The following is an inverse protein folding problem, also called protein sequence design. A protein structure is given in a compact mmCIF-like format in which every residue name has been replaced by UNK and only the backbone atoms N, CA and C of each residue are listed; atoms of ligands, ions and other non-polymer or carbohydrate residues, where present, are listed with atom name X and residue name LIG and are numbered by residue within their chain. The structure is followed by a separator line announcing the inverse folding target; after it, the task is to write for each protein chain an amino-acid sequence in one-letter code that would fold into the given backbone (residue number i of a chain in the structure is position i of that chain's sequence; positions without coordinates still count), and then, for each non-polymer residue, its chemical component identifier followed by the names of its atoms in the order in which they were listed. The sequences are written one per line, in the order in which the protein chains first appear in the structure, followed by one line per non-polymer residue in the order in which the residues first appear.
data_IF_368693572013
#
_entry.id   IF_368693572013
#
_cell.length_a   1.000
_cell.length_b   1.000
_cell.length_c   1.000
_cell.angle_alpha   90.00
_cell.angle_beta   90.00
_cell.angle_gamma   90.00
#
_symmetry.space_group_name_H-M   'P 1'
#
loop_
_entity.id
_entity.type
_entity.pdbx_description
1 polymer ?
#
# COMPACT_ATOMS: atom_id res chain seq x y z
N UNK A 1 -14.80 31.67 -27.26
CA UNK A 1 -14.49 30.58 -26.53
C UNK A 1 -13.56 30.23 -26.71
N UNK A 2 -12.42 29.18 -26.67
CA UNK A 2 -12.27 27.89 -27.61
C UNK A 2 -12.64 26.55 -26.41
N UNK A 3 -13.46 25.84 -26.88
CA UNK A 3 -13.96 24.26 -26.49
C UNK A 3 -12.80 23.38 -26.25
N UNK A 4 -13.14 23.18 -24.59
CA UNK A 4 -11.76 22.01 -24.17
C UNK A 4 -12.66 20.90 -24.70
N UNK A 5 -12.54 20.22 -25.94
CA UNK A 5 -12.23 18.90 -26.23
C UNK A 5 -11.75 18.18 -25.45
N UNK A 6 -12.47 17.04 -25.38
CA UNK A 6 -12.11 15.88 -24.15
C UNK A 6 -12.61 14.53 -24.79
N UNK A 7 -11.68 13.47 -25.18
CA UNK A 7 -11.99 12.13 -25.56
C UNK A 7 -13.06 11.64 -24.69
N UNK A 8 -13.49 10.83 -25.76
CA UNK A 8 -14.86 9.71 -25.13
C UNK A 8 -13.98 8.83 -24.04
N UNK A 9 -14.81 9.69 -22.51
CA UNK A 9 -14.23 8.60 -21.35
C UNK A 9 -14.75 7.04 -21.49
N UNK A 10 -14.18 6.00 -21.13
CA UNK A 10 -14.19 4.59 -20.85
C UNK A 10 -15.23 4.96 -19.62
N UNK A 11 -15.53 3.31 -19.04
CA UNK A 11 -16.96 3.05 -18.19
C UNK A 11 -16.49 3.47 -16.68
N UNK A 12 -15.45 2.81 -16.64
CA UNK A 12 -14.49 3.25 -15.33
C UNK A 12 -14.47 4.90 -14.70
N UNK A 13 -13.86 5.17 -15.96
CA UNK A 13 -13.76 6.43 -16.10
C UNK A 13 -15.03 7.37 -15.87
N UNK A 14 -15.76 7.26 -16.71
CA UNK A 14 -17.03 7.94 -16.48
C UNK A 14 -17.68 7.46 -14.86
N UNK A 15 -17.54 6.69 -13.99
CA UNK A 15 -17.72 6.21 -13.16
C UNK A 15 -16.75 7.37 -11.82
N UNK A 16 -15.49 7.17 -12.32
CA UNK A 16 -14.60 7.95 -11.40
C UNK A 16 -15.02 9.72 -11.50
N UNK A 17 -15.26 10.30 -12.72
CA UNK A 17 -16.25 11.39 -13.01
C UNK A 17 -16.79 12.01 -12.66
N UNK A 18 -17.88 10.99 -12.28
CA UNK A 18 -19.10 11.00 -11.55
C UNK A 18 -19.74 11.13 -10.13
N UNK A 19 -18.23 10.41 -9.57
CA UNK A 19 -18.40 9.99 -7.87
C UNK A 19 -18.29 11.29 -7.35
N UNK A 20 -18.73 11.16 -6.04
CA UNK A 20 -19.44 12.16 -5.24
C UNK A 20 -18.64 11.80 -3.38
N UNK A 21 -18.67 10.34 -4.00
CA UNK A 21 -17.76 10.61 -2.15
C UNK A 21 -16.95 11.91 -1.83
N UNK A 22 -16.77 11.39 -0.36
CA UNK A 22 -15.12 12.68 -0.11
C UNK A 22 -14.54 11.61 -0.24
N UNK A 23 -13.78 10.46 -0.28
CA UNK A 23 -12.50 10.06 -0.33
C UNK A 23 -13.02 8.95 -1.77
N UNK A 24 -12.32 9.05 -2.81
CA UNK A 24 -12.23 8.57 -4.15
C UNK A 24 -11.27 7.87 -4.49
N UNK A 25 -11.11 6.25 -4.28
CA UNK A 25 -9.86 5.80 -4.80
C UNK A 25 -10.25 5.47 -6.59
N UNK A 26 -9.53 5.44 -7.02
CA UNK A 26 -9.48 5.02 -8.39
C UNK A 26 -8.09 3.82 -8.68
N UNK A 27 -8.19 2.61 -8.96
CA UNK A 27 -7.37 1.66 -8.89
C UNK A 27 -7.25 0.19 -9.21
N UNK A 28 -6.13 -0.37 -9.63
CA UNK A 28 -6.59 -1.76 -9.60
C UNK A 28 -4.23 -1.89 -10.37
N UNK A 29 -5.02 -1.55 -11.57
CA UNK A 29 -3.89 -2.12 -12.69
C UNK A 29 -2.99 -1.01 -12.99
N UNK A 30 -2.04 -0.89 -14.17
CA UNK A 30 -1.28 -0.60 -14.92
C UNK A 30 -2.34 -0.03 -15.85
N UNK A 31 -1.81 0.69 -16.81
CA UNK A 31 -2.63 1.23 -17.89
C UNK A 31 -4.47 1.59 -18.06
N UNK A 32 -4.73 1.65 -17.14
CA UNK A 32 -5.99 1.43 -16.77
C UNK A 32 -6.96 3.53 -17.09
N UNK A 33 -5.85 4.20 -17.61
CA UNK A 33 -5.91 5.78 -17.75
C UNK A 33 -6.44 6.41 -16.56
N UNK A 34 -5.53 6.26 -15.22
CA UNK A 34 -6.49 6.83 -14.28
C UNK A 34 -5.74 8.42 -14.07
N UNK A 35 -4.97 8.71 -14.56
CA UNK A 35 -4.22 10.09 -14.89
C UNK A 35 -4.63 10.78 -15.79
N UNK A 36 -5.29 10.49 -16.65
CA UNK A 36 -5.91 11.40 -17.59
C UNK A 36 -7.52 11.21 -16.91
N UNK A 37 -7.79 11.01 -16.61
CA UNK A 37 -9.58 10.70 -15.40
C UNK A 37 -8.95 11.95 -14.56
N UNK A 38 -7.83 11.95 -14.08
CA UNK A 38 -7.42 13.12 -13.03
C UNK A 38 -7.50 14.38 -13.29
N UNK A 39 -6.50 14.15 -14.96
CA UNK A 39 -6.52 15.55 -15.24
C UNK A 39 -7.94 16.52 -15.79
N UNK A 40 -8.84 15.11 -16.68
CA UNK A 40 -9.97 15.80 -17.15
C UNK A 40 -10.85 15.78 -16.07
N UNK A 41 -10.80 15.58 -14.62
CA UNK A 41 -12.04 16.01 -13.68
C UNK A 41 -11.50 17.08 -13.16
N UNK A 42 -10.22 17.28 -12.99
CA UNK A 42 -9.42 18.70 -12.58
C UNK A 42 -9.71 19.87 -13.06
N UNK A 43 -9.65 19.57 -14.62
CA UNK A 43 -10.10 21.14 -15.43
C UNK A 43 -11.78 20.79 -15.72
N UNK A 44 -12.84 19.98 -15.42
CA UNK A 44 -14.31 20.50 -15.17
C UNK A 44 -14.32 20.97 -14.03
N UNK A 45 -13.78 20.25 -12.89
CA UNK A 45 -13.79 21.16 -11.43
C UNK A 45 -13.79 23.00 -11.47
N UNK A 46 -12.22 23.00 -12.38
CA UNK A 46 -11.66 24.54 -12.39
C UNK A 46 -13.54 25.06 -13.59
N UNK A 47 -13.87 24.32 -14.59
CA UNK A 47 -14.36 25.27 -15.08
C UNK A 47 -15.73 25.14 -15.01
N UNK A 48 -16.11 24.41 -13.50
CA UNK A 48 -17.58 24.71 -13.14
C UNK A 48 -17.97 25.29 -12.01
N UNK A 49 -16.77 25.72 -11.07
CA UNK A 49 -16.68 26.04 -10.35
C UNK A 49 -15.64 27.99 -10.11
N UNK A 50 -16.22 28.82 -10.32
CA UNK A 50 -15.32 29.60 -10.42
C UNK A 50 -14.75 30.18 -9.09
N UNK A 51 -13.14 29.93 -8.95
CA UNK A 51 -12.36 30.22 -7.95
C UNK A 51 -11.75 29.35 -6.56
N UNK A 52 -12.26 28.21 -7.65
CA UNK A 52 -11.85 27.29 -6.78
C UNK A 52 -10.55 26.24 -6.53
N UNK A 53 -9.72 26.04 -5.98
CA UNK A 53 -8.18 25.79 -5.81
C UNK A 53 -8.76 24.04 -5.70
N UNK A 54 -8.05 23.32 -6.35
CA UNK A 54 -7.78 22.18 -6.74
C UNK A 54 -6.19 21.78 -6.95
N UNK A 55 -5.51 20.62 -6.30
CA UNK A 55 -4.27 20.14 -5.92
C UNK A 55 -4.22 19.37 -6.56
N UNK A 56 -3.17 18.88 -7.27
CA UNK A 56 -2.60 17.49 -7.99
C UNK A 56 -0.85 17.67 -7.15
N UNK A 57 -1.34 16.40 -6.62
CA UNK A 57 0.21 16.00 -5.60
C UNK A 57 0.68 14.71 -6.39
N UNK A 58 2.06 14.58 -6.57
CA UNK A 58 2.84 13.23 -7.40
C UNK A 58 3.70 13.51 -5.91
N UNK A 59 4.66 12.17 -6.20
CA UNK A 59 5.71 11.82 -5.07
C UNK A 59 6.83 13.01 -5.38
N UNK A 60 6.94 12.60 -6.94
CA UNK A 60 8.53 13.63 -7.14
C UNK A 60 7.91 14.62 -8.19
N UNK A 61 8.72 15.55 -8.54
CA UNK A 61 8.27 16.80 -9.23
C UNK A 61 8.36 16.51 -10.89
N UNK A 62 9.24 15.85 -11.60
CA UNK A 62 9.70 15.91 -12.70
C UNK A 62 8.58 14.50 -12.97
N UNK A 63 8.01 13.47 -12.35
CA UNK A 63 6.82 12.85 -12.45
C UNK A 63 5.24 13.86 -12.95
N UNK A 64 5.07 14.83 -11.93
CA UNK A 64 3.91 15.56 -11.40
C UNK A 64 4.61 16.11 -13.00
N UNK A 65 5.44 16.95 -13.49
CA UNK A 65 5.61 17.44 -14.55
C UNK A 65 4.83 17.02 -15.91
N UNK A 66 5.74 15.53 -16.25
CA UNK A 66 5.70 14.84 -17.27
C UNK A 66 4.35 14.29 -17.53
N UNK A 67 3.73 13.34 -16.00
CA UNK A 67 2.08 13.28 -16.72
C UNK A 67 1.43 13.85 -16.05
N UNK A 68 1.34 15.18 -15.62
CA UNK A 68 -0.34 15.97 -15.30
C UNK A 68 0.33 17.37 -16.02
N UNK A 69 1.63 18.23 -15.79
CA UNK A 69 1.58 19.56 -15.81
C UNK A 69 1.75 19.92 -17.73
N UNK A 70 2.75 18.94 -18.27
CA UNK A 70 2.51 19.26 -19.87
C UNK A 70 1.34 18.69 -20.75
N UNK A 71 0.92 17.13 -20.17
CA UNK A 71 -0.83 17.05 -20.50
C UNK A 71 -1.39 17.83 -20.52
N UNK A 72 -2.09 18.53 -19.19
CA UNK A 72 -3.00 19.61 -19.21
C UNK A 72 -2.21 20.88 -19.99
N UNK A 73 -1.68 21.29 -19.64
CA UNK A 73 -0.96 22.32 -20.55
C UNK A 73 -1.44 22.31 -22.14
N UNK A 74 -1.34 20.85 -22.07
CA UNK A 74 -1.44 21.13 -23.65
C UNK A 74 -2.66 20.91 -24.24
N UNK A 75 -3.69 19.85 -23.32
CA UNK A 75 -5.47 19.68 -22.93
C UNK A 75 -6.50 21.37 -23.30
N UNK A 76 -5.82 22.28 -22.29
CA UNK A 76 -6.25 23.55 -21.82
C UNK A 76 -5.68 24.53 -22.98
N UNK A 77 -4.63 24.65 -23.79
CA UNK A 77 -3.47 24.89 -24.43
C UNK A 77 -3.05 25.89 -23.98
N UNK A 78 -2.67 26.42 -22.94
CA UNK A 78 -1.85 27.19 -21.79
C UNK A 78 -0.89 27.65 -22.21
N UNK A 79 -0.05 27.18 -23.22
CA UNK A 79 1.15 27.76 -24.11
C UNK A 79 0.86 28.49 -25.39
N UNK A 80 -0.54 28.36 -25.54
CA UNK A 80 -1.11 28.87 -27.31
C UNK A 80 -0.25 30.12 -27.42
N UNK A 81 0.06 30.59 -28.88
CA UNK A 81 0.78 31.27 -29.34
C UNK A 81 -0.42 32.76 -29.06
N UNK A 82 -1.32 32.76 -29.60
CA UNK A 82 -2.97 33.35 -29.36
C UNK A 82 -3.83 33.29 -28.17
N UNK A 83 -3.41 34.51 -26.98
CA UNK A 83 -4.19 34.51 -25.91
C UNK A 83 -5.61 33.93 -26.22
N UNK A 84 -6.04 34.60 -27.12
CA UNK A 84 -7.46 34.01 -27.10
C UNK A 84 -7.59 32.69 -27.32
N UNK A 85 -7.05 31.81 -27.96
CA UNK A 85 -7.39 30.39 -27.86
C UNK A 85 -7.25 29.66 -26.61
N UNK A 86 -6.24 30.20 -25.65
CA UNK A 86 -5.79 29.89 -24.65
C UNK A 86 -7.48 29.35 -23.54
N UNK A 87 -7.39 27.87 -23.08
CA UNK A 87 -8.92 28.22 -22.02
C UNK A 87 -8.21 28.10 -20.56
N UNK A 88 -6.90 28.57 -20.63
CA UNK A 88 -6.25 28.55 -18.95
C UNK A 88 -4.60 29.29 -19.33
N UNK A 89 -4.13 29.60 -18.25
CA UNK A 89 -2.76 29.92 -18.83
C UNK A 89 -1.87 29.38 -17.40
N UNK A 90 -0.79 29.13 -17.58
CA UNK A 90 0.52 28.25 -16.94
C UNK A 90 1.37 29.50 -16.47
N UNK A 91 1.20 29.29 -14.84
CA UNK A 91 2.76 29.91 -14.06
C UNK A 91 3.56 28.69 -13.92
N UNK A 92 4.58 29.21 -14.39
CA UNK A 92 5.88 28.10 -14.04
C UNK A 92 6.48 28.58 -12.81
N UNK A 93 6.44 29.77 -12.55
CA UNK A 93 7.47 30.56 -11.48
C UNK A 93 6.27 29.91 -9.88
N UNK A 94 4.79 30.01 -10.12
CA UNK A 94 3.85 29.26 -8.83
C UNK A 94 3.47 27.98 -9.25
N UNK A 95 3.88 26.97 -10.58
CA UNK A 95 3.82 26.15 -10.71
C UNK A 95 2.41 25.76 -10.25
N UNK A 96 1.42 26.60 -11.04
CA UNK A 96 -0.16 26.37 -10.99
C UNK A 96 -0.51 26.69 -12.27
N UNK A 97 -1.60 26.34 -12.79
CA UNK A 97 -2.98 26.98 -14.04
C UNK A 97 -3.71 27.54 -13.51
N UNK A 98 -4.19 28.58 -13.86
CA UNK A 98 -5.24 29.67 -13.50
C UNK A 98 -6.01 29.89 -14.63
N UNK A 99 -7.48 29.93 -14.55
CA UNK A 99 -8.41 30.44 -15.36
C UNK A 99 -9.20 31.06 -15.31
N UNK A 100 -9.59 31.80 -16.52
CA UNK A 100 -10.46 33.25 -16.57
C UNK A 100 -11.51 33.49 -15.70
N UNK A 101 -12.40 32.33 -14.76
CA UNK A 101 -13.03 32.64 -13.69
C UNK A 101 -12.47 32.42 -12.77
N UNK A 102 -10.98 32.92 -12.25
CA UNK A 102 -10.15 33.00 -11.06
C UNK A 102 -10.02 31.51 -10.22
N UNK A 103 -10.39 30.39 -10.71
CA UNK A 103 -9.70 28.83 -10.89
C UNK A 103 -8.54 28.09 -10.54
N UNK A 104 -8.05 27.50 -9.91
CA UNK A 104 -6.75 27.26 -10.41
C UNK A 104 -6.65 25.58 -9.88
N UNK A 105 -5.61 25.07 -10.68
CA UNK A 105 -4.85 23.68 -10.79
C UNK A 105 -3.91 24.20 -10.01
N UNK A 106 -2.98 23.54 -8.34
CA UNK A 106 -1.94 24.05 -8.23
C UNK A 106 -1.24 22.30 -8.21
N UNK A 107 0.25 22.50 -8.46
CA UNK A 107 0.86 21.32 -8.51
C UNK A 107 2.14 21.37 -7.49
N UNK A 108 1.86 20.00 -6.95
CA UNK A 108 2.81 20.02 -5.72
C UNK A 108 3.60 18.20 -5.47
N UNK A 109 4.80 18.17 -4.75
CA UNK A 109 5.39 17.04 -4.67
C UNK A 109 5.30 16.63 -3.49
N UNK A 110 5.04 15.95 -3.02
CA UNK A 110 5.78 15.05 -1.66
C UNK A 110 6.92 13.54 -1.21
N UNK A 111 7.53 13.63 -1.21
CA UNK A 111 8.57 12.55 -1.42
C UNK A 111 9.40 11.68 -0.05
N UNK A 112 9.06 12.79 0.68
CA UNK A 112 8.78 12.49 2.17
C UNK A 112 8.53 13.07 3.20
N UNK A 113 8.09 12.95 4.63
CA UNK A 113 7.69 13.44 5.57
C UNK A 113 8.19 14.80 5.71
N UNK A 114 9.73 15.79 5.20
CA UNK A 114 9.98 17.24 5.38
C UNK A 114 9.08 17.35 4.73
N UNK A 115 8.80 17.41 3.30
CA UNK A 115 7.95 17.93 2.02
C UNK A 115 6.06 18.08 3.23
N UNK A 116 5.84 16.92 3.58
CA UNK A 116 4.09 16.41 4.28
C UNK A 116 4.66 18.31 4.96
N UNK A 117 5.37 18.44 5.93
CA UNK A 117 5.34 19.76 6.73
C UNK A 117 5.03 21.15 6.00
N UNK A 118 5.94 20.91 4.83
CA UNK A 118 5.47 22.32 4.04
C UNK A 118 4.18 22.15 3.49
N UNK A 119 3.08 21.64 3.65
CA UNK A 119 1.75 21.39 3.21
C UNK A 119 0.87 22.23 4.37
N UNK A 120 1.82 22.26 5.60
CA UNK A 120 1.13 23.74 6.70
C UNK A 120 0.83 24.93 6.27
N UNK A 121 -0.42 24.97 6.67
CA UNK A 121 -1.11 26.44 5.84
C UNK A 121 -1.70 26.68 4.49
N UNK A 122 -1.59 25.48 3.86
CA UNK A 122 -2.20 25.69 2.29
C UNK A 122 -3.69 24.90 2.51
N UNK A 123 -4.33 25.84 1.69
CA UNK A 123 -5.75 25.25 1.88
C UNK A 123 -6.48 25.26 0.44
N UNK A 124 -6.81 24.34 -0.17
CA UNK A 124 -7.36 23.76 -1.02
C UNK A 124 -9.41 23.38 -1.09
N UNK A 125 -10.01 22.92 -2.00
CA UNK A 125 -11.05 22.53 -2.07
C UNK A 125 -11.31 20.99 -2.33
N UNK A 126 -10.18 20.86 -3.14
CA UNK A 126 -10.30 19.46 -3.87
C UNK A 126 -9.11 19.12 -4.00
N UNK A 127 -8.33 17.96 -3.64
CA UNK A 127 -7.61 17.55 -3.80
C UNK A 127 -7.15 16.06 -4.68
N UNK A 128 -6.56 15.73 -5.46
CA UNK A 128 -5.87 14.73 -6.31
C UNK A 128 -4.16 14.31 -5.73
N UNK A 129 -4.22 12.53 -5.35
CA UNK A 129 -2.96 12.34 -5.24
C UNK A 129 -2.70 11.02 -6.01
N UNK A 130 -2.00 11.40 -7.21
CA UNK A 130 -1.64 10.56 -8.23
C UNK A 130 -0.68 9.30 -7.86
N UNK A 131 -1.08 8.65 -7.71
CA UNK A 131 -0.44 6.84 -7.14
C UNK A 131 0.04 7.29 -5.68
N UNK A 132 -0.76 7.09 -4.88
CA UNK A 132 -1.36 7.28 -3.62
C UNK A 132 -0.47 6.34 -3.03
N UNK A 133 -0.57 4.93 -3.19
CA UNK A 133 0.23 4.16 -2.36
C UNK A 133 1.93 4.70 -2.60
N UNK A 134 2.21 5.50 -3.19
CA UNK A 134 3.68 5.62 -2.72
C UNK A 134 3.78 6.59 -1.93
N UNK A 135 2.94 7.17 -1.29
CA UNK A 135 2.59 7.79 -0.02
C UNK A 135 2.41 6.93 1.10
N UNK A 136 3.16 7.39 2.34
CA UNK A 136 3.19 7.27 3.95
C UNK A 136 1.62 7.36 4.14
N UNK A 137 0.97 7.04 5.31
CA UNK A 137 0.11 7.34 5.67
C UNK A 137 -0.01 8.58 6.58
N UNK A 138 0.78 8.74 7.00
CA UNK A 138 1.46 9.94 7.74
C UNK A 138 1.15 11.61 6.67
N UNK A 139 2.38 10.87 5.47
CA UNK A 139 1.79 11.73 4.36
C UNK A 139 0.61 12.22 3.71
N UNK A 140 -0.12 11.26 4.12
CA UNK A 140 -1.56 11.30 3.66
C UNK A 140 -2.31 11.71 4.32
N UNK A 141 -2.11 11.67 5.98
CA UNK A 141 -2.49 12.69 6.96
C UNK A 141 -2.61 14.27 6.67
N UNK A 142 -1.46 14.35 6.77
CA UNK A 142 -0.73 15.87 6.24
C UNK A 142 -1.46 16.49 5.04
N UNK A 143 -1.50 15.99 3.60
CA UNK A 143 -2.30 16.20 2.55
C UNK A 143 -4.02 16.67 2.82
N UNK A 144 -4.35 15.13 3.32
CA UNK A 144 -6.02 15.52 3.42
C UNK A 144 -6.49 16.80 4.56
N UNK A 145 -5.69 17.43 5.41
CA UNK A 145 -5.58 18.88 6.54
C UNK A 145 -5.44 19.49 5.36
N UNK A 146 -5.04 19.90 4.30
CA UNK A 146 -5.11 20.86 3.19
C UNK A 146 -6.85 20.97 2.88
N UNK A 147 -7.40 20.11 2.38
CA UNK A 147 -8.49 20.27 2.29
C UNK A 147 -9.56 20.39 2.89
N UNK A 148 -9.76 21.89 3.13
CA UNK A 148 -10.82 22.93 3.55
C UNK A 148 -11.16 23.65 3.03
N UNK A 149 -11.65 24.83 3.46
CA UNK A 149 -12.18 26.04 3.11
C UNK A 149 -13.82 26.48 3.61
N UNK A 150 -14.49 27.59 3.88
CA UNK A 150 -15.25 28.43 3.75
C UNK A 150 -16.60 28.51 2.71
N UNK A 151 -16.02 28.15 1.60
CA UNK A 151 -17.07 28.15 0.55
C UNK A 151 -17.77 26.64 0.23
N UNK A 152 -18.61 26.76 -0.11
CA UNK A 152 -19.70 25.87 -0.77
C UNK A 152 -19.73 25.07 -1.73
N UNK A 153 -17.84 24.87 -1.84
CA UNK A 153 -17.22 23.96 -3.14
C UNK A 153 -17.31 22.75 -2.46
N UNK A 154 -17.19 21.11 -3.67
CA UNK A 154 -17.24 20.37 -3.26
C UNK A 154 -15.37 19.83 -2.42
N UNK A 155 -15.93 19.39 -1.43
CA UNK A 155 -14.23 18.94 -0.47
C UNK A 155 -14.08 17.55 -0.62
N UNK A 156 -13.22 17.30 -1.33
CA UNK A 156 -13.09 15.57 -1.85
C UNK A 156 -11.54 15.50 -2.35
N UNK A 157 -11.02 14.32 -1.88
CA UNK A 157 -9.95 13.83 -2.25
C UNK A 157 -10.04 12.61 -2.97
N UNK A 158 -9.43 12.52 -4.14
CA UNK A 158 -9.07 11.65 -5.32
C UNK A 158 -7.83 10.74 -5.45
N UNK A 159 -7.85 9.47 -5.02
CA UNK A 159 -6.40 8.76 -5.14
C UNK A 159 -5.89 8.29 -6.08
N UNK A 160 -5.52 7.61 -7.24
CA UNK A 160 -5.16 6.92 -8.06
C UNK A 160 -4.18 6.12 -7.23
N UNK A 161 -3.91 4.67 -7.62
CA UNK A 161 -3.61 3.55 -6.97
C UNK A 161 -3.14 2.62 -7.59
N UNK A 162 -2.02 1.93 -7.56
CA UNK A 162 -1.60 0.47 -7.35
C UNK A 162 -1.23 -0.43 -6.61
N UNK A 163 -1.10 -1.85 -6.36
CA UNK A 163 -0.68 -2.46 -5.67
C UNK A 163 0.75 -2.01 -5.37
N UNK A 164 1.18 -1.88 -4.03
CA UNK A 164 2.62 -1.86 -3.90
C UNK A 164 3.06 -0.43 -3.50
N UNK A 165 4.03 -0.50 -2.95
CA UNK A 165 4.55 0.85 -2.38
C UNK A 165 4.52 1.22 -0.84
N UNK A 166 5.25 1.92 -0.43
CA UNK A 166 5.14 2.23 1.34
C UNK A 166 3.59 2.34 1.91
N UNK A 167 2.99 3.12 0.99
CA UNK A 167 1.29 3.11 1.28
C UNK A 167 0.49 1.73 1.09
N UNK A 168 1.04 1.12 0.20
CA UNK A 168 0.00 -0.23 0.30
C UNK A 168 -0.96 -0.16 1.28
N UNK A 169 -0.61 -0.84 2.49
CA UNK A 169 -1.01 -1.11 3.87
C UNK A 169 -2.51 0.14 4.23
N UNK A 170 -2.31 1.16 4.15
CA UNK A 170 -3.42 1.89 4.60
C UNK A 170 -4.07 2.39 3.39
N UNK A 171 -3.76 1.87 2.06
CA UNK A 171 -4.94 1.95 0.80
C UNK A 171 -5.55 1.46 0.77
N UNK A 172 -4.99 -0.86 1.02
CA UNK A 172 -5.59 -1.37 0.82
C UNK A 172 -6.69 -1.42 2.06
N UNK A 173 -6.16 -1.08 3.09
CA UNK A 173 -7.33 -1.01 4.13
C UNK A 173 -8.53 -0.23 3.84
N UNK A 174 -8.38 0.94 3.80
CA UNK A 174 -9.42 1.59 3.50
C UNK A 174 -10.23 1.29 2.73
N UNK A 175 -9.59 1.06 1.24
CA UNK A 175 -10.15 1.28 -0.27
C UNK A 175 -10.52 -0.28 -0.42
N UNK A 176 -9.78 -1.41 -0.31
CA UNK A 176 -10.29 -2.61 -0.68
C UNK A 176 -10.35 -3.28 0.16
N UNK A 177 -10.57 -3.76 1.77
CA UNK A 177 -10.88 -4.15 2.77
C UNK A 177 -11.68 -3.63 3.44
N UNK A 178 -11.85 -2.21 2.79
CA UNK A 178 -12.97 -1.44 3.82
C UNK A 178 -12.93 -1.45 5.08
N UNK A 179 -12.37 -1.69 5.51
CA UNK A 179 -11.97 -1.36 7.73
C UNK A 179 -11.72 -0.32 7.90
N UNK A 180 -12.34 0.39 9.07
CA UNK A 180 -12.95 1.47 8.84
C UNK A 180 -12.46 1.74 10.35
N UNK A 181 -11.23 2.61 10.66
CA UNK A 181 -11.39 2.95 11.94
C UNK A 181 -11.46 4.25 12.71
N UNK A 182 -11.29 4.07 13.78
CA UNK A 182 -12.14 5.84 14.69
C UNK A 182 -13.51 6.57 14.36
N UNK A 183 -12.87 7.78 13.64
CA UNK A 183 -14.05 8.56 12.94
C UNK A 183 -14.22 8.36 11.43
N UNK A 184 -13.34 7.52 10.93
CA UNK A 184 -13.90 7.06 9.50
C UNK A 184 -14.97 5.97 9.16
N UNK A 185 -15.90 6.60 8.29
CA UNK A 185 -17.31 6.22 7.75
C UNK A 185 -17.33 5.74 6.60
N UNK A 186 -17.57 4.39 6.12
CA UNK A 186 -17.89 3.72 4.98
C UNK A 186 -18.83 4.81 3.86
N UNK A 187 -19.94 5.40 4.16
CA UNK A 187 -19.87 5.78 3.58
C UNK A 187 -19.28 7.52 2.59
N UNK A 188 -18.22 7.77 3.33
CA UNK A 188 -17.12 8.50 2.72
C UNK A 188 -16.83 8.40 1.68
N UNK A 189 -16.03 6.96 1.79
CA UNK A 189 -15.15 6.23 0.61
C UNK A 189 -15.73 5.07 -0.82
N UNK A 190 -15.08 5.75 -1.49
CA UNK A 190 -15.57 4.82 -2.79
C UNK A 190 -14.41 3.94 -3.20
N UNK A 191 -14.49 2.89 -4.27
CA UNK A 191 -13.44 2.33 -4.67
C UNK A 191 -13.89 2.12 -6.31
N UNK A 192 -13.11 2.53 -7.11
CA UNK A 192 -13.43 1.98 -8.85
C UNK A 192 -12.07 1.12 -8.95
N UNK A 193 -12.55 -0.06 -9.38
CA UNK A 193 -11.23 -0.56 -10.27
C UNK A 193 -11.00 -0.54 -11.43
N UNK A 194 -9.55 -0.53 -11.89
CA UNK A 194 -9.73 -0.08 -13.26
C UNK A 194 -8.24 -1.06 -13.48
N UNK A 195 -8.88 -1.86 -14.90
CA UNK A 195 -7.65 -2.75 -15.28
C UNK A 195 -7.34 -2.25 -16.32
N UNK A 196 -6.21 -2.65 -17.29
CA UNK A 196 -5.68 -1.97 -18.49
C UNK A 196 -6.91 -2.59 -19.30
N UNK A 197 -7.49 -3.77 -19.37
CA UNK A 197 -8.44 -4.19 -20.64
C UNK A 197 -9.67 -2.96 -20.19
N UNK A 198 -9.81 -2.05 -19.77
CA UNK A 198 -10.68 -0.94 -19.67
C UNK A 198 -10.62 0.06 -20.40
N UNK A 199 -9.16 0.33 -20.58
CA UNK A 199 -8.62 1.36 -21.18
C UNK A 199 -8.65 0.62 -22.92
N UNK A 200 -9.47 0.67 -24.03
CA UNK A 200 -9.88 0.59 -25.09
C UNK A 200 -9.22 1.48 -26.39
N UNK A 201 -8.85 2.58 -25.86
CA UNK A 201 -8.07 3.40 -26.39
C UNK A 201 -6.58 2.88 -26.58
N UNK A 202 -5.57 2.36 -25.21
CA UNK A 202 -4.53 2.33 -25.12
C UNK A 202 -4.60 0.77 -26.11
N UNK A 203 -5.51 -0.08 -25.69
CA UNK A 203 -5.48 -1.30 -26.45
C UNK A 203 -5.80 -1.44 -27.77
N UNK A 204 -6.37 -0.06 -28.82
CA UNK A 204 -6.30 0.03 -29.94
C UNK A 204 -4.90 0.64 -30.47
N UNK A 205 -4.12 1.41 -29.86
CA UNK A 205 -2.71 2.40 -30.22
C UNK A 205 -1.85 1.67 -29.76
N UNK A 206 -1.62 0.42 -28.31
CA UNK A 206 -0.48 -0.42 -28.55
C UNK A 206 -1.17 -2.35 -28.02
N UNK A 207 -1.14 -2.87 -28.78
CA UNK A 207 -1.84 -4.33 -28.44
C UNK A 207 -0.79 -4.64 -28.13
N UNK A 208 0.54 -4.28 -28.11
CA UNK A 208 1.84 -5.49 -27.52
C UNK A 208 2.02 -5.18 -25.93
N UNK A 209 1.36 -3.63 -25.48
CA UNK A 209 1.10 -3.37 -24.06
C UNK A 209 0.72 -4.78 -23.04
N UNK A 210 -0.40 -4.96 -24.19
CA UNK A 210 -0.71 -6.42 -22.93
C UNK A 210 0.09 -7.96 -22.83
N UNK A 211 1.18 -7.93 -23.55
CA UNK A 211 1.97 -9.32 -24.18
C UNK A 211 3.11 -8.90 -23.06
N UNK A 212 3.32 -8.03 -23.17
CA UNK A 212 4.55 -6.93 -22.20
C UNK A 212 3.86 -7.20 -21.29
N UNK A 213 2.86 -6.85 -20.34
CA UNK A 213 2.40 -7.22 -18.96
C UNK A 213 2.36 -8.71 -18.72
N UNK A 214 1.86 -9.65 -19.90
CA UNK A 214 1.95 -10.84 -19.73
C UNK A 214 3.25 -11.32 -18.76
N UNK A 215 4.62 -11.10 -19.54
CA UNK A 215 5.85 -11.43 -19.82
C UNK A 215 6.56 -10.82 -18.35
N UNK A 216 5.69 -10.41 -17.54
CA UNK A 216 6.61 -9.66 -16.63
C UNK A 216 6.54 -11.02 -15.34
N UNK A 217 7.60 -10.97 -14.33
CA UNK A 217 7.28 -12.02 -13.43
C UNK A 217 6.25 -12.08 -12.58
N UNK A 218 5.58 -13.44 -12.15
CA UNK A 218 4.25 -12.97 -11.63
C UNK A 218 3.82 -12.48 -11.17
N UNK A 219 4.58 -12.08 -9.70
CA UNK A 219 4.25 -11.12 -9.00
C UNK A 219 3.85 -9.86 -9.05
N UNK A 220 5.03 -9.23 -10.13
CA UNK A 220 4.29 -8.32 -11.06
C UNK A 220 3.70 -7.93 -12.02
N UNK A 221 3.28 -9.15 -12.52
CA UNK A 221 1.98 -9.39 -13.53
C UNK A 221 0.68 -9.52 -12.62
N UNK A 222 0.76 -10.32 -11.22
CA UNK A 222 -0.77 -9.99 -10.95
C UNK A 222 -0.90 -8.55 -10.08
N UNK A 223 0.06 -7.41 -9.39
CA UNK A 223 -0.02 -6.40 -9.73
C UNK A 223 -0.26 -5.60 -10.54
N UNK A 224 0.12 -5.61 -11.72
CA UNK A 224 -0.07 -4.21 -12.62
C UNK A 224 -0.74 -5.11 -13.67
N UNK A 225 -1.33 -6.18 -14.06
CA UNK A 225 -1.99 -6.84 -14.71
C UNK A 225 -3.45 -7.00 -14.28
N UNK A 226 -3.25 -7.99 -12.85
CA UNK A 226 -4.77 -8.24 -12.48
C UNK A 226 -5.18 -7.12 -11.19
N UNK A 227 -3.91 -6.42 -10.95
CA UNK A 227 -4.78 -5.40 -9.50
C UNK A 227 -4.93 -5.83 -8.69
N UNK A 228 -3.59 -7.22 -8.06
CA UNK A 228 -3.88 -7.63 -7.08
C UNK A 228 -3.63 -7.08 -5.43
N UNK A 229 -4.33 -6.90 -4.94
CA UNK A 229 -3.64 -6.24 -3.48
C UNK A 229 -3.29 -7.10 -2.65
N UNK A 230 -3.18 -8.38 -2.70
CA UNK A 230 -2.70 -9.82 -1.50
C UNK A 230 -1.35 -9.81 -2.13
N UNK A 231 -0.65 -9.33 -2.91
CA UNK A 231 0.65 -8.91 -2.81
C UNK A 231 1.53 -7.83 -2.34
N UNK A 232 2.11 -8.49 -1.45
CA UNK A 232 3.09 -8.08 0.02
C UNK A 232 4.49 -7.63 -1.20
N UNK A 233 4.65 -5.79 -1.41
CA UNK A 233 6.10 -5.83 -1.63
C UNK A 233 6.42 -5.28 -0.37
N UNK A 234 8.01 -6.12 -0.56
CA UNK A 234 9.05 -6.22 0.12
C UNK A 234 8.94 -7.92 0.72
N UNK A 235 8.07 -8.56 0.46
CA UNK A 235 8.19 -9.96 0.99
C UNK A 235 8.98 -10.81 0.83
N UNK A 236 10.29 -11.30 1.81
CA UNK A 236 11.82 -11.91 1.17
C UNK A 236 11.45 -13.44 0.51
N UNK A 237 10.44 -14.14 1.11
CA UNK A 237 9.81 -14.94 0.47
C UNK A 237 8.41 -15.39 -0.13
N UNK A 238 8.71 -15.04 -1.41
CA UNK A 238 7.72 -14.77 -2.88
C UNK A 238 7.02 -15.80 -3.05
N UNK A 239 7.63 -17.42 -2.84
CA UNK A 239 6.33 -18.12 -2.91
C UNK A 239 5.90 -18.63 -1.15
N UNK A 240 5.64 -17.89 -0.15
CA UNK A 240 5.10 -18.24 1.04
C UNK A 240 3.88 -18.03 0.97
N UNK A 241 2.58 -19.27 0.88
CA UNK A 241 1.00 -19.58 0.53
C UNK A 241 0.97 -19.91 1.74
N UNK A 242 -0.72 -19.46 1.75
CA UNK A 242 -1.39 -19.68 3.26
C UNK A 242 -2.07 -20.61 3.05
N UNK A 243 -2.70 -21.02 2.11
CA UNK A 243 -3.58 -22.02 1.14
C UNK A 243 -2.35 -22.92 -0.07
N UNK A 244 -2.86 -24.09 -0.27
CA UNK A 244 -2.51 -25.27 -1.03
C UNK A 244 -2.25 -24.75 -2.63
N UNK A 245 -0.77 -25.17 -3.21
CA UNK A 245 -0.35 -24.66 -4.74
C UNK A 245 -1.01 -26.20 -5.08
N UNK A 246 -2.80 -25.98 -5.66
CA UNK A 246 -3.40 -26.72 -6.65
C UNK A 246 -3.03 -27.08 -7.68
N UNK A 247 -2.05 -26.29 -7.97
CA UNK A 247 -1.66 -26.27 -9.27
C UNK A 247 -0.67 -27.41 -9.67
N UNK A 248 0.36 -27.08 -8.84
CA UNK A 248 1.38 -27.28 -8.37
C UNK A 248 1.61 -28.77 -8.03
N UNK A 249 0.39 -29.04 -7.23
CA UNK A 249 -0.17 -30.54 -6.62
C UNK A 249 -0.45 -31.64 -7.82
N UNK A 250 -1.28 -30.93 -8.40
CA UNK A 250 -1.58 -31.67 -9.71
C UNK A 250 -0.64 -32.30 -10.71
N UNK A 251 0.41 -30.74 -11.01
CA UNK A 251 1.78 -31.27 -11.37
C UNK A 251 2.97 -32.22 -11.29
N UNK A 252 2.53 -32.63 -9.82
CA UNK A 252 3.58 -33.40 -9.02
C UNK A 252 2.65 -34.86 -8.47
N UNK A 253 1.56 -35.24 -9.48
CA UNK A 253 0.78 -36.34 -9.84
C UNK A 253 -0.24 -36.12 -8.13
N UNK A 254 -0.68 -35.32 -7.46
CA UNK A 254 -1.18 -35.28 -5.89
C UNK A 254 -2.46 -34.75 -6.95
N UNK A 255 -3.87 -35.09 -6.55
CA UNK A 255 -5.38 -35.38 -7.17
C UNK A 255 -6.13 -34.79 -5.36
N UNK A 256 -5.11 -34.43 -4.71
CA UNK A 256 -6.09 -33.67 -3.51
C UNK A 256 -6.46 -32.33 -3.41
N UNK A 257 -7.67 -32.36 -2.24
CA UNK A 257 -7.75 -31.02 -2.33
C UNK A 257 -7.13 -30.23 -1.19
N UNK A 258 -7.31 -29.11 -0.84
CA UNK A 258 -6.57 -27.86 -0.18
C UNK A 258 -6.64 -28.63 1.37
N UNK A 259 -7.71 -29.21 1.63
CA UNK A 259 -7.54 -29.45 3.32
C UNK A 259 -6.91 -30.89 3.57
N UNK A 260 -6.78 -31.39 2.14
CA UNK A 260 -6.00 -32.72 2.53
C UNK A 260 -4.63 -32.49 2.35
N UNK A 261 -4.30 -31.61 1.48
CA UNK A 261 -2.94 -31.29 1.35
C UNK A 261 -2.56 -30.42 2.65
N UNK A 262 -2.99 -29.49 3.49
CA UNK A 262 -2.84 -29.59 4.49
C UNK A 262 -2.55 -30.30 5.65
N UNK A 263 -3.56 -31.03 5.59
CA UNK A 263 -3.31 -31.95 6.86
C UNK A 263 -2.24 -33.27 6.09
N UNK A 264 -1.94 -33.44 4.62
CA UNK A 264 -0.85 -33.85 4.55
C UNK A 264 0.76 -32.76 5.08
N UNK A 265 0.55 -32.11 5.12
CA UNK A 265 1.63 -30.45 5.22
C UNK A 265 2.26 -30.49 4.49
N UNK A 266 1.75 -30.33 2.95
CA UNK A 266 2.04 -30.57 1.12
C UNK A 266 1.94 -29.03 0.22
N UNK A 267 2.40 -28.63 -0.08
CA UNK A 267 2.32 -27.30 -1.15
C UNK A 267 1.74 -26.35 -0.50
N UNK A 268 1.83 -26.25 0.73
CA UNK A 268 1.63 -24.88 1.57
C UNK A 268 2.36 -24.68 2.89
N UNK A 269 2.46 -23.12 3.26
CA UNK A 269 3.88 -22.72 3.94
C UNK A 269 2.54 -22.87 5.81
N UNK A 270 1.35 -23.06 5.27
CA UNK A 270 0.71 -23.01 6.51
C UNK A 270 0.01 -24.57 6.62
N UNK A 271 0.10 -25.01 7.99
CA UNK A 271 -0.31 -26.43 7.94
C UNK A 271 -1.59 -26.29 8.88
N UNK A 272 -2.73 -27.75 9.11
CA UNK A 272 -3.16 -27.52 10.18
C UNK A 272 -2.85 -27.68 11.42
N UNK A 273 -3.12 -26.77 12.53
CA UNK A 273 -2.42 -26.56 13.48
C UNK A 273 -2.64 -28.36 14.45
N UNK A 274 -1.54 -28.26 15.26
CA UNK A 274 -0.61 -29.82 15.69
C UNK A 274 -0.31 -29.27 17.32
N UNK A 275 -0.67 -30.08 18.37
CA UNK A 275 -0.32 -30.03 19.79
C UNK A 275 1.41 -30.89 19.96
N UNK A 276 1.88 -29.50 20.07
CA UNK A 276 3.48 -29.97 20.50
C UNK A 276 3.69 -30.76 21.27
N UNK A 277 3.06 -30.98 22.40
CA UNK A 277 2.83 -32.02 23.77
C UNK A 277 2.81 -33.03 23.00
N UNK A 278 2.24 -33.43 22.03
CA UNK A 278 1.92 -34.91 21.64
C UNK A 278 2.88 -35.95 21.93
N UNK A 279 2.76 -36.94 21.81
CA UNK A 279 3.70 -38.24 21.81
C UNK A 279 4.62 -38.27 20.76
N UNK A 280 3.97 -37.76 19.98
CA UNK A 280 5.14 -37.76 18.19
C UNK A 280 6.11 -36.84 18.42
N UNK A 281 5.49 -35.77 19.14
CA UNK A 281 6.81 -34.66 18.90
C UNK A 281 7.55 -34.46 20.18
N UNK A 282 7.57 -35.49 21.11
CA UNK A 282 8.36 -35.62 22.57
C UNK A 282 9.92 -35.21 22.36
N UNK A 283 10.62 -35.71 20.78
CA UNK A 283 11.85 -35.60 20.57
C UNK A 283 11.90 -34.21 19.95
N UNK A 284 11.10 -33.50 19.01
CA UNK A 284 11.78 -32.47 18.39
C UNK A 284 12.74 -31.68 19.13
N UNK A 285 13.44 -30.85 18.50
CA UNK A 285 14.49 -29.32 18.74
C UNK A 285 12.95 -28.79 19.49
N UNK A 286 12.98 -27.71 19.66
CA UNK A 286 12.96 -26.26 20.18
C UNK A 286 13.78 -25.18 20.17
N UNK A 287 14.25 -24.15 19.49
CA UNK A 287 15.01 -23.06 19.62
C UNK A 287 13.88 -21.41 19.41
N UNK A 288 14.59 -20.42 19.18
CA UNK A 288 14.01 -19.45 19.52
C UNK A 288 14.84 -18.60 18.42
N UNK A 289 14.21 -17.70 17.63
CA UNK A 289 14.73 -16.35 16.71
C UNK A 289 14.88 -15.09 17.35
N UNK A 290 15.57 -14.52 17.60
CA UNK A 290 14.99 -13.00 18.05
C UNK A 290 15.44 -12.08 16.89
N UNK A 291 15.02 -10.77 16.79
CA UNK A 291 15.21 -10.33 15.89
C UNK A 291 15.00 -8.19 16.61
N UNK A 292 16.02 -7.92 17.40
CA UNK A 292 15.80 -6.49 17.87
C UNK A 292 15.20 -5.21 17.53
N UNK A 293 13.70 -4.73 18.18
CA UNK A 293 13.40 -3.41 17.68
C UNK A 293 12.63 -2.50 19.16
N UNK A 294 12.86 -1.36 19.07
CA UNK A 294 12.45 -0.42 19.98
C UNK A 294 11.57 0.43 19.32
N UNK A 295 11.93 1.30 18.29
CA UNK A 295 11.07 2.10 17.73
C UNK A 295 10.58 1.64 16.66
N UNK A 296 10.89 0.54 15.71
CA UNK A 296 9.82 -0.63 15.33
C UNK A 296 10.21 -1.72 15.85
N UNK A 297 8.90 -2.67 15.71
CA UNK A 297 8.73 -4.09 16.31
C UNK A 297 9.45 -5.00 16.43
N UNK A 298 9.79 -5.56 17.28
CA UNK A 298 10.89 -6.79 17.51
C UNK A 298 9.81 -7.95 17.20
N UNK A 299 10.58 -9.09 16.62
CA UNK A 299 10.00 -10.72 16.42
C UNK A 299 11.31 -11.37 17.23
N UNK A 300 10.26 -12.20 18.50
CA UNK A 300 10.59 -13.53 18.93
C UNK A 300 9.91 -14.70 18.65
N UNK A 301 10.74 -15.56 17.53
CA UNK A 301 9.49 -17.01 16.96
C UNK A 301 10.28 -17.96 17.83
N UNK A 302 9.48 -19.05 17.63
CA UNK A 302 9.73 -19.83 18.55
C UNK A 302 9.67 -21.03 17.58
N UNK A 303 10.25 -21.76 17.04
CA UNK A 303 10.48 -22.92 16.11
C UNK A 303 10.58 -24.17 16.68
N UNK A 304 10.11 -25.35 16.09
CA UNK A 304 10.19 -26.75 16.54
C UNK A 304 10.77 -27.27 14.74
N UNK A 305 11.59 -28.39 15.44
CA UNK A 305 12.44 -29.11 13.88
C UNK A 305 11.70 -30.52 14.07
N UNK A 306 11.42 -30.96 13.37
CA UNK A 306 10.74 -32.68 13.28
C UNK A 306 12.02 -33.51 13.05
N UNK A 307 11.65 -35.13 12.64
CA UNK A 307 12.63 -35.81 12.89
C UNK A 307 13.47 -36.04 11.43
N UNK A 308 12.58 -35.23 10.39
CA UNK A 308 12.91 -35.19 8.90
C UNK A 308 13.60 -33.74 8.25
N UNK A 309 13.49 -33.06 9.60
CA UNK A 309 14.35 -31.92 10.03
C UNK A 309 13.50 -30.39 9.57
N UNK A 310 12.11 -30.57 9.25
CA UNK A 310 11.25 -29.82 8.66
C UNK A 310 10.94 -28.79 10.29
N UNK A 311 11.14 -27.42 9.36
CA UNK A 311 11.30 -26.28 10.30
C UNK A 311 9.43 -25.97 10.66
N UNK A 312 9.00 -25.75 11.93
CA UNK A 312 7.60 -25.13 12.20
C UNK A 312 7.94 -23.81 13.23
N UNK A 313 7.34 -23.23 12.70
CA UNK A 313 7.08 -21.54 13.73
C UNK A 313 6.09 -22.14 14.27
N UNK A 314 6.20 -22.27 16.01
CA UNK A 314 4.51 -22.90 16.74
C UNK A 314 4.33 -21.47 17.84
N UNK A 315 4.93 -20.48 17.81
CA UNK A 315 4.37 -18.99 18.44
C UNK A 315 5.54 -18.40 18.14
N UNK A 316 5.05 -16.93 18.23
CA UNK A 316 5.80 -15.75 18.02
C UNK A 316 4.96 -14.45 18.85
N UNK A 317 6.33 -13.71 19.55
CA UNK A 317 6.18 -12.59 20.20
C UNK A 317 6.57 -11.33 19.17
N UNK A 318 5.47 -11.11 18.57
CA UNK A 318 5.91 -9.77 17.88
C UNK A 318 5.09 -8.23 18.66
N UNK A 319 6.42 -7.32 18.72
CA UNK A 319 6.47 -6.15 19.52
C UNK A 319 5.71 -4.89 18.78
N UNK A 320 4.71 -5.33 18.18
CA UNK A 320 4.02 -4.31 17.38
C UNK A 320 2.64 -3.34 18.53
N UNK A 321 2.54 -2.84 18.02
CA UNK A 321 1.28 -1.76 18.49
C UNK A 321 0.26 -2.28 17.71
N UNK A 322 -0.76 -1.60 17.99
CA UNK A 322 -2.41 -1.80 16.98
C UNK A 322 -2.03 -0.75 15.53
N UNK A 323 -1.03 0.17 15.36
CA UNK A 323 -0.07 0.44 14.17
C UNK A 323 0.75 0.15 14.15
N UNK A 324 0.36 -0.27 12.24
CA UNK A 324 1.60 -1.22 11.66
C UNK A 324 2.94 -0.57 11.49
N UNK A 325 4.34 -1.17 11.81
CA UNK A 325 5.24 -1.04 11.77
C UNK A 325 5.56 -0.45 12.59
N UNK A 326 5.13 0.18 13.96
CA UNK A 326 5.34 0.93 15.49
C UNK A 326 5.47 -0.23 16.42
N UNK A 327 6.97 -0.33 16.89
CA UNK A 327 7.58 -0.65 18.10
C UNK A 327 6.93 -0.84 19.30
N UNK A 328 6.60 -1.28 20.30
CA UNK A 328 5.96 -1.37 21.44
C UNK A 328 7.01 0.11 22.30
N UNK A 329 8.41 -0.21 22.25
CA UNK A 329 9.51 0.54 22.86
C UNK A 329 9.63 0.17 24.24
N UNK A 330 9.82 -1.41 24.18
CA UNK A 330 10.09 -2.00 25.09
C UNK A 330 12.09 -2.22 25.32
N UNK A 331 12.45 -1.77 26.38
CA UNK A 331 13.67 -2.22 26.31
C UNK A 331 14.11 -3.25 26.45
N UNK A 332 15.38 -3.35 25.78
CA UNK A 332 15.65 -5.31 26.00
C UNK A 332 15.42 -5.89 26.77
N UNK A 333 15.96 -5.23 28.39
CA UNK A 333 15.29 -6.34 29.37
C UNK A 333 13.75 -6.57 29.78
N UNK A 334 13.04 -5.47 29.15
CA UNK A 334 11.71 -5.71 29.10
C UNK A 334 11.06 -6.70 28.10
N UNK A 335 12.12 -7.07 27.08
CA UNK A 335 11.46 -7.64 26.25
C UNK A 335 12.17 -9.21 26.49
N UNK A 336 13.39 -9.34 26.89
CA UNK A 336 13.84 -10.70 27.61
C UNK A 336 13.17 -11.13 28.75
N UNK A 337 12.50 -10.47 29.64
CA UNK A 337 11.99 -10.72 30.78
C UNK A 337 10.38 -11.57 30.21
N UNK A 338 9.94 -10.96 29.27
CA UNK A 338 8.86 -11.20 28.65
C UNK A 338 8.65 -12.54 28.15
N UNK A 339 9.91 -12.59 27.02
CA UNK A 339 10.38 -13.96 26.97
C UNK A 339 10.67 -15.21 27.40
N UNK A 340 11.19 -14.68 28.32
CA UNK A 340 11.38 -15.81 29.68
C UNK A 340 9.76 -15.83 30.57
N UNK A 341 9.54 -15.20 30.56
CA UNK A 341 7.78 -15.34 30.88
C UNK A 341 6.92 -16.15 30.19
N UNK A 342 7.22 -16.35 28.70
CA UNK A 342 6.39 -17.20 27.75
C UNK A 342 6.96 -18.06 27.88
N UNK A 343 8.16 -18.41 28.11
CA UNK A 343 9.18 -19.75 28.46
C UNK A 343 8.68 -20.84 29.03
N UNK A 344 8.42 -19.92 30.10
CA UNK A 344 8.14 -20.70 31.77
C UNK A 344 7.08 -21.09 31.67
N UNK A 345 5.89 -20.26 31.06
CA UNK A 345 4.51 -20.72 31.58
C UNK A 345 4.01 -21.24 30.55
N UNK A 346 4.59 -20.93 28.90
CA UNK A 346 4.16 -21.73 28.14
C UNK A 346 3.80 -23.74 27.73
N UNK A 347 2.62 -24.07 27.65
CA UNK A 347 2.65 -25.51 27.93
C UNK A 347 3.61 -26.56 27.09
N UNK A 348 4.04 -25.60 25.65
CA UNK A 348 4.75 -26.46 24.84
C UNK A 348 6.08 -26.20 25.22
N UNK A 349 6.50 -24.75 25.67
CA UNK A 349 8.19 -24.29 26.16
C UNK A 349 8.65 -25.03 27.37
N UNK A 350 7.59 -24.92 27.92
CA UNK A 350 7.99 -25.16 30.15
C UNK A 350 8.70 -26.49 29.62
N UNK A 351 9.53 -26.27 30.66
CA UNK A 351 10.43 -26.91 31.47
C UNK A 351 11.61 -27.80 30.05
N UNK A 352 11.54 -27.35 28.74
CA UNK A 352 12.75 -27.77 27.60
C UNK A 352 14.03 -26.06 27.68
N UNK A 353 14.62 -27.24 27.15
CA UNK A 353 16.05 -26.31 26.69
C UNK A 353 15.76 -25.59 25.15
N UNK A 354 15.52 -24.36 25.28
CA UNK A 354 15.65 -23.61 24.11
C UNK A 354 17.08 -23.02 23.69
N UNK A 355 17.36 -23.03 23.09
CA UNK A 355 18.63 -22.24 22.33
C UNK A 355 18.13 -20.96 21.54
N UNK A 356 18.98 -20.07 21.72
CA UNK A 356 18.79 -18.88 20.82
C UNK A 356 19.31 -18.05 19.72
N UNK A 357 18.58 -17.99 18.72
CA UNK A 357 19.48 -17.20 17.38
C UNK A 357 19.16 -15.78 17.35
N UNK A 358 20.14 -14.93 17.49
CA UNK A 358 20.01 -13.95 17.25
C UNK A 358 21.13 -13.02 16.23
N UNK A 359 20.42 -11.44 15.43
CA UNK A 359 21.30 -11.05 14.74
C UNK A 359 22.69 -10.62 14.77
N UNK A 360 24.13 -11.06 14.77
CA UNK A 360 24.90 -10.99 15.37
C UNK A 360 25.63 -9.17 15.91
N UNK A 361 24.78 -8.32 14.68
CA UNK A 361 24.76 -6.72 15.73
C UNK A 361 24.24 -6.22 16.63
N UNK A 362 23.57 -7.53 17.24
CA UNK A 362 23.36 -7.08 18.94
C UNK A 362 24.28 -7.50 19.86
N UNK A 363 25.58 -7.80 19.17
CA UNK A 363 26.73 -8.34 19.85
C UNK A 363 27.21 -6.92 21.07
N UNK A 364 26.29 -5.80 20.20
CA UNK A 364 27.29 -4.25 20.46
C UNK A 364 26.75 -3.70 22.15
N UNK A 365 25.14 -4.36 22.09
CA UNK A 365 24.51 -4.19 23.14
C UNK A 365 24.63 -4.66 24.26
N UNK A 366 25.25 -4.76 25.38
CA UNK A 366 25.45 -5.47 26.56
C UNK A 366 24.25 -6.16 27.06
N UNK A 367 23.95 -7.04 26.64
CA UNK A 367 22.86 -8.16 26.97
C UNK A 367 24.01 -9.27 27.98
N UNK A 368 23.60 -8.97 28.94
CA UNK A 368 23.78 -10.02 30.58
C UNK A 368 22.99 -10.61 30.35
N UNK A 369 22.84 -11.79 30.04
CA UNK A 369 22.31 -13.33 30.51
C UNK A 369 21.92 -13.12 31.58
N UNK A 370 20.81 -13.56 32.15
CA UNK A 370 20.47 -13.74 33.53
C UNK A 370 21.26 -15.00 34.01
N UNK A 371 22.64 -14.93 34.89
CA UNK A 371 23.11 -15.99 35.16
C UNK A 371 22.08 -16.44 35.98
N UNK A 372 22.15 -17.99 35.66
CA UNK A 372 21.65 -19.00 36.35
C UNK A 372 22.31 -19.03 38.33
N UNK A 373 21.02 -18.28 38.93
CA UNK A 373 21.38 -18.64 40.40
C UNK A 373 22.41 -19.77 40.84
N UNK A 374 23.13 -19.03 41.29
CA UNK A 374 24.07 -20.21 42.55
C UNK A 374 22.95 -21.08 43.12
N UNK A 375 23.49 -22.58 43.03
CA UNK A 375 22.80 -23.36 43.47
C UNK A 375 22.81 -23.68 45.26
#
# INVERSE_FOLDING_TARGET
MSELLIPKPNKKQLLFLADQHKFIGYGGARGGGKSWAVRVKAALLCLNYPGIKVMIVRRTYPELQENHILPLCAMLRCLDDDPAERIAAYNDAKKHIVFPNGSRILFRYCDCDKDAARFQGTEVDVLFIDEATQHSEAQMHALRACVRGVNNYPKRIYCTMNPGGVGHGWVKRLFIDRQYLGAERAEDYSFIRSLVTDNAALMASDPDYLRSLHALPDKLRRAWLDGDWDIYEGQFFEDFRLTPDLELARRRGFAADSDELRRQRRFTHVIEPFDLAAPACRGWTVFRSYDFGYGRPFSCAWWAVDYDGRLYRILEYYGCTAQPNQGLRLSPDEQFREIARMEREHPWLRGRSIDGVADPSLSLIHISAPTRPAE
#
